data_IF_690604374879
#
_entry.id   IF_690604374879
#
_cell.length_a   1.000
_cell.length_b   1.000
_cell.length_c   1.000
_cell.angle_alpha   90.00
_cell.angle_beta   90.00
_cell.angle_gamma   90.00
#
_symmetry.space_group_name_H-M   'P 1'
#
loop_
_entity.id
_entity.type
_entity.pdbx_description
1 polymer ?
#
# COMPACT_ATOMS: atom_id res chain seq x y z
N UNK A 1 13.04 -1.17 -25.84
CA UNK A 1 12.60 -2.40 -25.16
C UNK A 1 13.20 -2.49 -23.80
N UNK A 2 12.33 -1.98 -22.61
CA UNK A 2 12.61 -2.35 -21.48
C UNK A 2 12.70 -3.67 -21.08
N UNK A 3 13.89 -3.91 -20.36
CA UNK A 3 14.10 -5.62 -19.50
C UNK A 3 13.50 -5.52 -18.49
N UNK A 4 12.84 -6.67 -18.63
CA UNK A 4 11.67 -7.15 -17.18
C UNK A 4 12.56 -7.89 -16.37
N UNK A 5 13.14 -7.25 -15.11
CA UNK A 5 14.01 -8.20 -13.90
C UNK A 5 12.86 -9.18 -13.69
N UNK A 6 13.15 -10.84 -14.27
CA UNK A 6 12.30 -11.47 -13.40
C UNK A 6 13.06 -12.21 -12.28
N UNK A 7 12.21 -12.28 -11.46
CA UNK A 7 12.49 -12.31 -9.98
C UNK A 7 11.68 -14.05 -9.87
N UNK A 8 12.69 -15.03 -9.55
CA UNK A 8 11.89 -16.12 -9.40
C UNK A 8 10.73 -16.49 -9.56
N UNK A 9 9.97 -17.84 -10.19
CA UNK A 9 8.32 -17.83 -10.30
C UNK A 9 7.56 -17.42 -10.13
N UNK A 10 7.83 -16.81 -11.59
CA UNK A 10 6.62 -16.34 -12.80
C UNK A 10 6.55 -14.71 -12.58
N UNK A 11 6.88 -14.32 -11.17
CA UNK A 11 6.73 -12.64 -10.93
C UNK A 11 7.56 -12.14 -11.79
N UNK A 12 7.12 -11.05 -12.26
CA UNK A 12 7.30 -9.99 -12.89
C UNK A 12 7.67 -8.79 -12.65
N UNK A 13 8.59 -8.23 -12.01
CA UNK A 13 8.42 -6.40 -11.68
C UNK A 13 8.51 -5.79 -12.37
N UNK A 14 7.17 -4.91 -12.38
CA UNK A 14 6.58 -3.96 -13.56
C UNK A 14 7.69 -2.89 -13.48
N UNK A 15 8.15 -2.90 -14.87
CA UNK A 15 8.99 -1.99 -15.45
C UNK A 15 8.70 -0.53 -14.53
N UNK A 16 9.59 0.06 -14.24
CA UNK A 16 9.76 1.66 -13.89
C UNK A 16 9.47 2.39 -15.16
N UNK A 17 8.42 3.33 -15.41
CA UNK A 17 8.31 4.31 -15.99
C UNK A 17 8.77 5.43 -15.94
N UNK A 18 9.53 6.17 -16.95
CA UNK A 18 9.80 6.81 -17.21
C UNK A 18 9.28 8.45 -16.33
N UNK A 19 9.97 9.62 -15.41
CA UNK A 19 9.12 10.63 -14.92
C UNK A 19 8.65 11.21 -15.35
N UNK A 20 8.97 11.85 -16.94
CA UNK A 20 8.19 12.63 -17.75
C UNK A 20 6.79 12.50 -17.97
N UNK A 21 6.76 10.72 -18.20
CA UNK A 21 5.33 10.59 -18.53
C UNK A 21 4.42 9.45 -17.72
N UNK A 22 5.48 9.88 -16.45
CA UNK A 22 4.11 9.95 -14.81
C UNK A 22 3.96 11.44 -14.27
N UNK A 23 4.56 12.38 -14.49
CA UNK A 23 4.49 13.31 -13.83
C UNK A 23 4.42 14.51 -14.34
N UNK A 24 5.26 14.71 -15.91
CA UNK A 24 5.71 16.08 -16.44
C UNK A 24 4.81 16.10 -17.86
N UNK A 25 3.86 14.97 -18.16
CA UNK A 25 3.27 15.65 -19.56
C UNK A 25 1.68 15.66 -19.16
N UNK A 26 1.88 17.06 -18.96
CA UNK A 26 0.40 17.88 -18.19
C UNK A 26 -0.36 17.81 -19.22
N UNK A 27 -0.31 17.27 -20.02
CA UNK A 27 -1.56 17.46 -21.39
C UNK A 27 -2.36 16.06 -21.16
N UNK A 28 -1.70 15.70 -20.06
CA UNK A 28 -2.65 14.07 -19.71
C UNK A 28 -3.15 14.06 -18.24
N UNK A 29 -3.34 15.28 -17.65
CA UNK A 29 -4.11 15.15 -16.56
C UNK A 29 -5.95 15.65 -16.79
N UNK A 30 -6.61 15.39 -16.29
CA UNK A 30 -8.16 15.95 -16.77
C UNK A 30 -8.54 15.49 -15.13
N UNK A 31 -10.39 16.41 -14.78
CA UNK A 31 -10.28 15.74 -13.87
C UNK A 31 -11.43 14.59 -13.97
N UNK A 32 -11.91 13.84 -13.74
CA UNK A 32 -12.24 12.46 -13.38
C UNK A 32 -13.92 12.80 -13.80
N UNK A 33 -14.66 11.99 -14.04
CA UNK A 33 -16.40 12.07 -15.02
C UNK A 33 -17.11 11.89 -13.53
N UNK A 34 -17.15 12.43 -12.36
CA UNK A 34 -18.27 12.11 -11.23
C UNK A 34 -19.44 11.51 -12.04
N UNK A 35 -19.62 11.50 -13.16
CA UNK A 35 -21.35 10.92 -13.19
C UNK A 35 -20.92 9.96 -13.63
N UNK A 36 -20.09 9.26 -14.23
CA UNK A 36 -19.97 7.80 -14.97
C UNK A 36 -18.86 7.03 -13.67
N UNK A 37 -18.80 6.80 -12.32
CA UNK A 37 -18.25 6.07 -11.55
C UNK A 37 -17.77 5.05 -12.66
N UNK A 38 -18.08 4.05 -13.17
CA UNK A 38 -17.78 2.59 -13.88
C UNK A 38 -16.24 3.38 -14.53
N UNK A 39 -16.53 4.56 -15.53
CA UNK A 39 -15.46 5.06 -16.09
C UNK A 39 -14.09 5.97 -15.24
N UNK A 40 -14.81 6.58 -14.25
CA UNK A 40 -13.22 6.47 -13.60
C UNK A 40 -12.59 5.30 -12.80
N UNK A 41 -13.44 4.19 -12.10
CA UNK A 41 -13.04 3.02 -11.63
C UNK A 41 -11.54 2.12 -12.32
N UNK A 42 -12.56 2.22 -13.67
CA UNK A 42 -11.60 1.62 -14.67
C UNK A 42 -10.18 2.46 -14.57
N UNK A 43 -10.09 3.80 -15.01
CA UNK A 43 -9.47 4.88 -15.10
C UNK A 43 -8.21 4.40 -14.29
N UNK A 44 -8.75 4.50 -12.96
CA UNK A 44 -7.98 4.71 -11.94
C UNK A 44 -7.32 3.06 -11.68
N UNK A 45 -8.00 1.89 -12.05
CA UNK A 45 -7.59 0.31 -12.19
C UNK A 45 -6.12 0.36 -13.58
N UNK A 46 -6.70 1.14 -14.61
CA UNK A 46 -5.82 0.63 -15.58
C UNK A 46 -4.43 1.33 -15.34
N UNK A 47 -4.64 2.64 -14.51
CA UNK A 47 -3.35 4.00 -14.21
C UNK A 47 -2.73 2.79 -13.05
N UNK A 48 -3.43 2.44 -11.94
CA UNK A 48 -2.79 1.66 -10.79
C UNK A 48 -1.60 0.58 -10.97
N UNK A 49 -2.37 -0.21 -12.32
CA UNK A 49 -1.39 -1.25 -12.92
C UNK A 49 -0.34 -0.64 -13.50
N UNK A 50 -0.37 -0.08 -14.52
CA UNK A 50 0.07 0.73 -15.62
C UNK A 50 1.40 1.24 -14.78
N UNK A 51 1.52 2.38 -13.51
CA UNK A 51 2.24 2.86 -13.58
C UNK A 51 2.88 2.42 -11.65
N UNK A 52 2.75 0.74 -10.86
CA UNK A 52 2.70 -0.03 -10.21
C UNK A 52 4.02 0.85 -9.62
N UNK A 53 5.40 0.76 -10.48
CA UNK A 53 6.21 0.36 -9.86
C UNK A 53 6.76 2.28 -9.48
N UNK A 54 6.14 3.18 -10.30
CA UNK A 54 6.46 4.35 -9.91
C UNK A 54 5.24 5.28 -8.69
N UNK A 55 4.25 4.56 -8.32
CA UNK A 55 3.62 4.64 -7.33
C UNK A 55 4.49 3.97 -6.56
N UNK A 56 4.47 2.74 -5.92
CA UNK A 56 5.40 2.56 -5.01
C UNK A 56 6.56 3.61 -4.91
N UNK A 57 6.92 3.79 -5.60
CA UNK A 57 8.20 5.23 -4.98
C UNK A 57 7.41 6.43 -4.83
N UNK A 58 6.95 6.96 -5.03
CA UNK A 58 5.93 7.75 -4.88
C UNK A 58 5.96 7.88 -3.52
N UNK A 59 5.43 6.32 -3.29
CA UNK A 59 5.11 6.10 -1.85
C UNK A 59 5.96 6.08 -0.45
N UNK A 60 7.43 5.59 -1.38
CA UNK A 60 8.28 5.68 0.00
C UNK A 60 8.78 7.02 -0.16
N UNK A 61 8.92 7.97 -1.32
CA UNK A 61 9.10 9.10 -1.07
C UNK A 61 8.48 9.70 -0.36
N UNK A 62 6.81 10.32 -0.22
CA UNK A 62 6.15 10.45 0.48
C UNK A 62 6.31 10.11 1.78
N UNK A 63 6.54 8.99 2.53
CA UNK A 63 6.54 8.55 3.48
C UNK A 63 7.90 8.86 4.33
N UNK A 64 9.27 9.00 3.70
CA UNK A 64 10.57 9.50 3.86
C UNK A 64 10.59 11.35 4.39
N UNK A 65 9.66 11.92 3.53
CA UNK A 65 9.26 13.25 3.52
C UNK A 65 9.01 13.07 4.93
N UNK A 66 7.57 12.55 4.95
CA UNK A 66 6.67 12.62 6.59
C UNK A 66 7.52 12.58 7.70
N UNK A 67 8.64 11.28 7.53
CA UNK A 67 9.65 11.00 8.55
C UNK A 67 10.55 12.02 8.88
N UNK A 68 11.01 12.46 7.67
CA UNK A 68 12.12 13.66 7.84
C UNK A 68 11.43 15.00 8.70
N UNK A 69 10.07 15.55 8.64
CA UNK A 69 9.44 16.20 9.37
C UNK A 69 9.17 16.40 10.92
N UNK A 70 8.87 14.90 11.26
CA UNK A 70 8.81 14.84 12.72
C UNK A 70 9.92 13.47 13.22
N UNK A 71 10.95 12.96 12.86
CA UNK A 71 11.63 11.93 13.11
C UNK A 71 11.24 11.17 14.43
N UNK A 72 11.37 12.28 15.33
CA UNK A 72 10.95 11.63 16.80
C UNK A 72 9.35 10.84 16.89
N UNK A 73 8.54 11.57 16.26
CA UNK A 73 7.12 11.37 16.57
C UNK A 73 6.85 9.89 15.42
N UNK A 74 7.89 10.01 14.31
CA UNK A 74 7.83 9.19 13.44
C UNK A 74 8.41 7.22 14.46
N UNK A 75 9.44 7.50 15.07
CA UNK A 75 10.35 6.88 15.65
C UNK A 75 9.28 5.47 16.68
N UNK A 76 8.87 7.09 17.32
CA UNK A 76 7.72 6.21 18.75
C UNK A 76 6.37 5.79 18.22
N UNK A 77 5.71 6.19 17.35
CA UNK A 77 4.77 5.57 16.48
C UNK A 77 4.98 4.54 15.45
N UNK A 78 5.92 4.34 14.88
CA UNK A 78 6.99 2.89 14.97
C UNK A 78 6.69 2.00 15.92
N UNK A 79 7.62 2.06 17.18
CA UNK A 79 7.33 1.80 18.03
C UNK A 79 6.17 0.98 18.59
N UNK A 80 5.20 1.89 18.73
CA UNK A 80 4.16 1.85 19.64
C UNK A 80 3.07 1.06 18.51
N UNK A 81 3.07 1.01 17.03
CA UNK A 81 2.67 0.14 16.30
C UNK A 81 3.03 -1.34 16.60
N UNK A 82 4.41 -1.63 16.84
CA UNK A 82 5.00 -2.81 17.02
C UNK A 82 4.90 -3.31 18.44
N UNK A 83 5.09 -2.38 19.15
CA UNK A 83 4.97 -2.99 20.52
C UNK A 83 2.87 -3.99 20.60
N UNK A 84 2.12 -2.84 20.29
CA UNK A 84 0.65 -3.25 19.89
C UNK A 84 0.77 -4.77 19.05
N UNK A 85 1.49 -4.78 17.83
CA UNK A 85 1.30 -5.72 17.20
C UNK A 85 1.81 -6.75 17.87
N UNK A 86 3.06 -6.80 18.72
CA UNK A 86 4.00 -8.01 19.30
C UNK A 86 2.32 -8.14 20.51
N UNK A 87 2.21 -7.00 21.08
CA UNK A 87 0.78 -7.51 22.31
C UNK A 87 -0.36 -8.31 21.34
N UNK A 88 -1.17 -8.06 20.09
CA UNK A 88 -1.78 -9.09 19.69
C UNK A 88 -1.34 -10.96 19.28
N UNK A 89 0.58 -10.85 18.82
CA UNK A 89 0.91 -11.82 18.84
C UNK A 89 0.80 -12.81 20.14
N UNK A 90 1.12 -12.04 21.17
CA UNK A 90 1.39 -12.65 22.55
C UNK A 90 0.17 -13.15 23.09
N UNK A 91 -0.90 -12.59 22.98
CA UNK A 91 -2.64 -12.75 23.13
C UNK A 91 -3.32 -13.84 22.23
N UNK A 92 -3.02 -13.43 21.09
CA UNK A 92 -3.98 -14.81 20.04
C UNK A 92 -3.15 -15.78 20.00
N UNK A 93 -1.63 -15.77 20.32
CA UNK A 93 -0.85 -17.34 19.96
C UNK A 93 -1.02 -18.06 20.81
N UNK A 94 -1.07 -18.96 20.27
CA UNK A 94 -1.59 -20.95 21.02
C UNK A 94 -0.30 -21.71 21.14
N UNK A 95 0.40 -21.42 20.44
CA UNK A 95 1.94 -22.10 21.23
C UNK A 95 2.04 -22.47 22.28
N UNK A 96 2.48 -24.07 22.34
CA UNK A 96 2.32 -24.26 24.03
C UNK A 96 3.41 -23.62 25.09
N UNK A 97 4.31 -23.11 24.84
CA UNK A 97 5.55 -22.54 25.43
C UNK A 97 4.89 -21.16 25.62
N UNK A 98 3.87 -20.74 25.23
CA UNK A 98 3.19 -19.60 25.45
C UNK A 98 2.45 -19.84 26.52
N UNK A 99 1.08 -20.69 25.92
CA UNK A 99 0.15 -21.37 26.71
C UNK A 99 0.98 -21.89 28.40
N UNK A 100 1.81 -22.71 28.64
CA UNK A 100 2.27 -22.68 29.65
C UNK A 100 2.98 -21.42 30.28
N UNK A 101 3.72 -20.45 29.67
CA UNK A 101 3.81 -19.18 30.04
C UNK A 101 2.84 -18.08 30.72
N UNK A 102 1.86 -18.49 30.13
CA UNK A 102 0.84 -17.83 30.51
C UNK A 102 -0.65 -18.11 31.80
N UNK A 103 -0.19 -19.57 31.84
CA UNK A 103 -0.67 -20.33 32.79
C UNK A 103 -0.17 -20.16 34.07
N UNK A 104 1.55 -20.06 34.01
CA UNK A 104 2.58 -19.59 35.48
C UNK A 104 2.52 -18.62 35.66
N UNK A 105 2.33 -17.56 35.17
CA UNK A 105 2.40 -15.86 35.60
C UNK A 105 0.94 -15.28 34.90
N UNK A 106 -0.28 -15.47 35.34
CA UNK A 106 -0.97 -14.83 34.50
C UNK A 106 -1.28 -13.22 34.96
N UNK A 107 -0.51 -12.61 36.16
CA UNK A 107 -0.18 -11.18 36.34
C UNK A 107 0.49 -10.76 35.58
N UNK A 108 1.80 -11.25 34.64
CA UNK A 108 2.53 -10.77 33.91
C UNK A 108 2.06 -10.80 32.79
N UNK A 109 0.45 -11.41 32.05
CA UNK A 109 0.15 -11.37 30.99
C UNK A 109 -0.71 -9.45 31.36
N UNK A 110 -1.07 -9.71 32.44
CA UNK A 110 -2.29 -8.49 33.09
C UNK A 110 -1.20 -7.21 32.71
N UNK A 111 -0.47 -7.14 33.37
CA UNK A 111 0.87 -6.17 33.85
C UNK A 111 1.10 -5.28 32.03
N UNK A 112 1.49 -6.39 31.19
CA UNK A 112 2.33 -6.03 30.33
C UNK A 112 1.22 -5.65 29.18
N UNK A 113 -0.17 -6.06 29.30
CA UNK A 113 -1.23 -5.65 28.30
C UNK A 113 -1.63 -3.73 29.15
N UNK A 114 -1.62 -3.90 30.15
CA UNK A 114 -2.02 -2.40 30.96
C UNK A 114 -0.93 -1.48 30.73
N UNK A 115 0.40 -2.00 30.61
CA UNK A 115 1.88 -0.98 29.95
C UNK A 115 2.05 -0.79 28.83
N UNK A 116 1.68 -1.80 28.17
CA UNK A 116 1.28 -1.58 26.34
C UNK A 116 0.06 -0.57 26.04
N UNK A 117 -1.15 -0.71 26.61
CA UNK A 117 -2.51 -0.05 26.29
C UNK A 117 -1.89 1.20 27.04
N UNK A 118 -1.35 1.60 28.12
CA UNK A 118 -1.13 3.26 28.96
C UNK A 118 -0.06 3.68 27.82
N UNK A 119 1.34 2.96 27.33
CA UNK A 119 1.93 3.70 26.54
C UNK A 119 1.47 3.41 25.31
N UNK A 120 0.55 3.06 24.48
CA UNK A 120 -0.17 3.35 23.10
C UNK A 120 -1.23 4.22 23.07
N UNK A 121 -1.95 4.71 24.38
CA UNK A 121 -2.68 6.08 24.70
C UNK A 121 -1.69 6.96 24.81
N UNK A 122 -0.68 7.04 26.19
CA UNK A 122 0.49 8.17 25.66
C UNK A 122 0.92 8.75 24.35
N UNK A 123 1.17 7.71 23.39
CA UNK A 123 2.05 8.41 22.39
C UNK A 123 0.55 7.96 21.02
N UNK A 124 -0.41 8.33 21.28
CA UNK A 124 -1.41 8.22 20.33
C UNK A 124 -1.57 9.26 19.29
N UNK A 125 -0.71 10.77 19.81
CA UNK A 125 -0.27 11.45 18.70
C UNK A 125 1.13 11.33 17.40
N UNK A 126 1.63 10.11 17.80
CA UNK A 126 2.90 9.77 17.20
C UNK A 126 2.04 9.16 16.16
N UNK A 127 1.37 8.26 16.74
CA UNK A 127 0.69 6.72 15.86
C UNK A 127 -0.67 7.93 14.95
N UNK A 128 -0.84 8.89 15.01
CA UNK A 128 -1.99 8.93 14.21
C UNK A 128 -0.73 10.07 13.31
N UNK A 129 0.56 10.43 14.18
CA UNK A 129 1.38 11.22 12.74
C UNK A 129 1.91 9.92 11.49
N UNK A 130 2.20 8.74 12.04
CA UNK A 130 2.79 7.66 11.37
C UNK A 130 1.37 7.10 10.37
N UNK A 131 0.08 7.02 10.58
CA UNK A 131 -1.46 6.69 10.02
C UNK A 131 -1.46 7.76 9.01
N UNK A 132 -1.02 9.65 9.39
CA UNK A 132 -1.20 10.10 8.32
C UNK A 132 -0.58 10.22 7.19
N UNK A 133 1.44 10.04 7.33
CA UNK A 133 2.07 9.59 6.16
C UNK A 133 1.25 8.83 5.32
N UNK A 134 0.66 7.33 6.33
CA UNK A 134 0.37 6.27 5.34
C UNK A 134 -1.05 6.63 4.01
N UNK A 135 -1.96 7.31 5.08
CA UNK A 135 -3.27 8.00 4.52
C UNK A 135 -2.67 8.52 3.23
N UNK A 136 -2.23 9.89 3.65
CA UNK A 136 -1.50 10.45 2.59
C UNK A 136 -0.37 9.99 1.34
N UNK A 137 -0.10 9.17 1.47
CA UNK A 137 0.53 8.27 0.39
C UNK A 137 -0.29 7.67 0.02
N UNK A 138 -1.28 7.02 -0.10
CA UNK A 138 -2.55 6.47 -0.57
C UNK A 138 -3.52 7.72 -1.67
N UNK A 139 -3.54 8.79 -0.69
CA UNK A 139 -4.22 9.54 -1.36
C UNK A 139 -3.89 10.56 -2.24
N UNK A 140 -2.43 10.25 -2.47
CA UNK A 140 -1.65 11.21 -3.31
C UNK A 140 -1.53 10.02 -4.65
N UNK A 141 -1.36 9.13 -4.17
CA UNK A 141 -1.36 7.90 -5.76
C UNK A 141 -2.64 7.94 -6.10
N UNK A 142 -4.06 8.41 -5.23
CA UNK A 142 -5.57 7.70 -5.70
C UNK A 142 -5.65 9.22 -6.66
N UNK A 143 -4.64 10.11 -6.17
CA UNK A 143 -5.61 11.34 -7.15
C UNK A 143 -4.88 11.49 -8.21
N UNK A 144 -3.43 10.88 -8.59
CA UNK A 144 -2.57 10.79 -9.21
C UNK A 144 -3.53 9.75 -10.35
N UNK A 145 -3.76 8.55 -10.05
CA UNK A 145 -4.67 7.65 -10.74
C UNK A 145 -5.65 7.86 -11.15
N UNK A 146 -6.32 8.89 -10.44
CA UNK A 146 -7.73 9.48 -10.91
C UNK A 146 -7.65 10.58 -12.10
N UNK A 147 -6.65 11.48 -11.83
CA UNK A 147 -6.51 12.54 -12.68
C UNK A 147 -5.66 12.11 -14.29
N UNK A 148 -4.54 11.17 -14.15
CA UNK A 148 -4.24 10.88 -15.38
C UNK A 148 -5.03 10.13 -16.77
N UNK A 149 -4.93 10.35 -17.29
CA UNK A 149 -5.77 10.17 -18.67
C UNK A 149 -5.04 8.79 -19.08
N UNK A 150 -6.24 7.95 -19.68
CA UNK A 150 -5.75 6.57 -20.36
C UNK A 150 -5.26 6.84 -21.50
N UNK A 151 -3.87 5.65 -21.46
CA UNK A 151 -3.26 6.15 -22.34
C UNK A 151 -3.47 4.26 -23.28
N UNK A 152 -3.50 4.91 -24.73
CA UNK A 152 -3.64 3.59 -25.58
C UNK A 152 -3.02 2.15 -25.27
N UNK A 153 -1.75 2.92 -25.00
CA UNK A 153 -0.34 2.02 -24.90
C UNK A 153 -0.64 0.90 -23.34
N UNK A 154 -1.54 1.72 -22.75
CA UNK A 154 -2.43 1.43 -21.45
C UNK A 154 -3.15 0.54 -21.49
N UNK A 155 -4.01 0.99 -22.39
CA UNK A 155 -4.93 -0.61 -23.31
C UNK A 155 -4.14 -1.42 -23.69
N UNK A 156 -3.03 -1.66 -24.55
CA UNK A 156 -2.23 -3.06 -24.98
C UNK A 156 -1.32 -3.28 -23.90
N UNK A 157 -0.87 -2.74 -23.35
CA UNK A 157 0.03 -3.47 -22.10
C UNK A 157 -0.95 -3.84 -20.92
N UNK A 158 -2.24 -3.45 -20.50
CA UNK A 158 -2.98 -4.22 -20.24
C UNK A 158 -4.38 -5.50 -20.32
N UNK A 159 -4.01 -5.39 -22.06
CA UNK A 159 -4.34 -6.60 -22.51
C UNK A 159 -3.18 -7.63 -22.90
N UNK A 160 -2.33 -7.31 -22.81
CA UNK A 160 -0.84 -8.42 -22.68
C UNK A 160 -1.03 -9.09 -20.89
N UNK A 161 -1.22 -8.20 -19.95
CA UNK A 161 -1.05 -8.75 -18.67
C UNK A 161 -2.59 -9.31 -18.57
N UNK A 162 -3.57 -9.14 -18.99
CA UNK A 162 -4.82 -9.60 -19.14
C UNK A 162 -4.93 -11.48 -19.91
N UNK A 163 -4.56 -11.17 -20.80
CA UNK A 163 -3.95 -12.52 -21.21
C UNK A 163 -3.20 -13.61 -20.24
N UNK A 164 -2.80 -13.37 -18.94
CA UNK A 164 -2.49 -14.60 -17.76
C UNK A 164 -0.64 -14.58 -18.37
N UNK A 165 -0.27 -14.00 -18.70
CA UNK A 165 1.14 -14.21 -19.16
C UNK A 165 2.11 -13.47 -18.08
N UNK A 166 1.40 -12.43 -17.00
CA UNK A 166 1.96 -11.82 -15.87
C UNK A 166 1.53 -11.45 -14.76
N UNK A 167 1.80 -12.44 -13.32
CA UNK A 167 1.78 -11.54 -12.20
C UNK A 167 1.93 -10.89 -11.63
N UNK A 168 1.50 -9.74 -12.05
CA UNK A 168 2.03 -8.60 -11.12
C UNK A 168 1.11 -8.45 -9.71
N UNK A 169 2.27 -8.27 -8.70
CA UNK A 169 1.28 -7.78 -7.14
C UNK A 169 0.18 -6.87 -7.08
N UNK A 170 0.42 -5.33 -7.97
CA UNK A 170 -1.13 -5.03 -7.90
C UNK A 170 -1.96 -5.94 -8.83
N UNK A 171 -2.08 -6.27 -9.66
CA UNK A 171 -3.21 -7.21 -10.60
C UNK A 171 -3.22 -8.42 -9.78
N UNK A 172 -2.88 -8.70 -8.83
CA UNK A 172 -3.41 -9.58 -7.98
C UNK A 172 -4.19 -9.34 -6.62
N UNK A 173 -3.42 -8.20 -6.08
CA UNK A 173 -4.90 -7.16 -5.12
C UNK A 173 -5.87 -6.75 -6.02
N UNK A 174 -5.84 -6.34 -6.59
CA UNK A 174 -6.92 -6.31 -8.04
C UNK A 174 -7.95 -7.32 -8.07
N UNK A 175 -7.82 -8.10 -8.44
CA UNK A 175 -8.16 -9.79 -8.54
C UNK A 175 -9.00 -9.88 -7.64
N UNK A 176 -8.26 -9.98 -6.46
CA UNK A 176 -8.98 -10.07 -4.82
C UNK A 176 -10.22 -8.94 -4.19
N UNK A 177 -10.40 -7.87 -4.86
CA UNK A 177 -11.21 -6.73 -5.13
C UNK A 177 -12.48 -7.13 -6.02
N UNK A 178 -12.11 -7.89 -7.12
CA UNK A 178 -13.44 -8.46 -8.00
C UNK A 178 -12.81 -7.61 -9.74
N UNK A 179 -11.78 -6.50 -9.33
CA UNK A 179 -11.86 -5.14 -10.53
C UNK A 179 -11.55 -5.80 -12.21
N UNK A 180 -11.03 -7.21 -12.30
CA UNK A 180 -10.48 -7.84 -13.03
C UNK A 180 -11.40 -8.27 -14.60
N UNK A 181 -12.22 -8.83 -13.82
CA UNK A 181 -13.53 -9.15 -14.64
C UNK A 181 -13.66 -7.61 -15.16
N UNK A 182 -14.45 -7.06 -15.36
CA UNK A 182 -14.81 -5.85 -15.72
C UNK A 182 -13.94 -4.82 -17.08
N UNK A 183 -12.73 -5.42 -16.94
CA UNK A 183 -11.79 -5.22 -17.89
C UNK A 183 -11.99 -5.28 -19.08
N UNK A 184 -12.08 -6.42 -19.54
CA UNK A 184 -11.68 -7.25 -20.21
C UNK A 184 -12.94 -7.73 -21.20
N UNK A 185 -14.24 -7.31 -20.15
CA UNK A 185 -15.48 -7.45 -21.45
C UNK A 185 -15.85 -6.31 -22.17
#
# INVERSE_FOLDING_TARGET
MDKTISIGDGWELPPLRSLYDFLLESSRFQLPNFRDFEKWGNRVVNNLVYYQTNYLYMCIAILLVVASVNPMKMIVGISTVIAVWGECIYLFNERESLLKFKRTYPQVGVILTIVCASYAIYTINSVLFVLFGILLSICVTFIHASLRLRNVKNKLANKIEGMGFKRTPMGVVLNYFGMKEEIFT
#
